data_IF_255231145398
#
_entry.id   IF_255231145398
#
_cell.length_a   1.000
_cell.length_b   1.000
_cell.length_c   1.000
_cell.angle_alpha   90.00
_cell.angle_beta   90.00
_cell.angle_gamma   90.00
#
_symmetry.space_group_name_H-M   'P 1'
#
loop_
_entity.id
_entity.type
_entity.pdbx_description
1 polymer ?
#
# COMPACT_ATOMS: atom_id res chain seq x y z
N UNK A 1 11.59 23.22 3.20
CA UNK A 1 10.81 21.66 2.95
C UNK A 1 9.36 21.17 3.21
N UNK A 2 8.86 20.20 2.11
CA UNK A 2 7.48 19.95 2.49
C UNK A 2 7.85 17.99 2.70
N UNK A 3 6.14 17.87 3.85
CA UNK A 3 6.15 16.02 3.59
C UNK A 3 5.30 15.44 3.00
N UNK A 4 5.74 14.24 2.63
CA UNK A 4 4.44 13.59 1.96
C UNK A 4 4.05 12.87 3.53
N UNK A 5 2.90 13.47 3.83
CA UNK A 5 2.22 12.52 5.52
C UNK A 5 1.22 11.93 5.50
N UNK A 6 1.44 10.29 5.52
CA UNK A 6 0.43 9.77 5.13
C UNK A 6 -0.15 9.09 6.43
N UNK A 7 0.04 9.66 7.62
CA UNK A 7 -0.40 9.90 9.65
C UNK A 7 -0.15 8.02 9.48
N UNK A 8 0.98 6.77 8.77
CA UNK A 8 1.51 6.36 9.28
C UNK A 8 2.79 6.35 10.40
N UNK A 9 3.25 5.66 11.67
CA UNK A 9 4.00 5.33 12.14
C UNK A 9 5.26 6.37 11.95
N UNK A 10 6.19 5.98 10.35
CA UNK A 10 7.17 6.09 10.02
C UNK A 10 7.12 7.83 9.49
N UNK A 11 5.98 8.20 8.63
CA UNK A 11 5.55 9.55 8.19
C UNK A 11 5.73 10.33 9.74
N UNK A 12 5.13 10.10 10.56
CA UNK A 12 4.75 10.33 12.06
C UNK A 12 6.44 11.17 12.76
N UNK A 13 7.31 10.23 12.46
CA UNK A 13 8.32 10.01 13.30
C UNK A 13 9.12 11.10 12.39
N UNK A 14 8.76 10.98 11.05
CA UNK A 14 9.51 12.16 10.28
C UNK A 14 8.93 13.63 10.55
N UNK A 15 7.92 13.47 10.66
CA UNK A 15 7.61 14.92 10.76
C UNK A 15 7.52 15.39 12.08
N UNK A 16 7.72 14.86 12.98
CA UNK A 16 7.78 15.03 14.56
C UNK A 16 9.45 15.96 14.42
N UNK A 17 10.40 15.08 13.58
CA UNK A 17 11.71 14.77 14.30
C UNK A 17 12.74 16.39 12.79
N UNK A 18 11.44 16.25 12.33
CA UNK A 18 11.85 17.72 11.16
C UNK A 18 10.85 19.02 11.37
N UNK A 19 10.21 18.88 11.85
CA UNK A 19 8.51 19.74 12.36
C UNK A 19 9.24 21.24 12.12
N UNK A 20 10.53 21.91 12.82
CA UNK A 20 10.93 23.04 12.76
C UNK A 20 11.19 23.52 11.41
N UNK A 21 11.14 22.80 10.45
CA UNK A 21 11.70 22.51 8.97
C UNK A 21 10.64 22.64 7.42
N UNK A 22 9.76 21.76 8.28
CA UNK A 22 8.98 21.72 7.42
C UNK A 22 7.56 22.93 7.74
N UNK A 23 7.20 23.16 6.06
CA UNK A 23 6.90 24.21 5.83
C UNK A 23 5.32 23.84 5.63
N UNK A 24 4.66 22.58 5.06
CA UNK A 24 3.65 21.72 5.00
C UNK A 24 3.50 20.27 4.92
N UNK A 25 2.60 20.13 5.09
CA UNK A 25 2.73 18.51 5.29
C UNK A 25 1.27 18.24 4.05
N UNK A 26 1.48 17.21 2.53
CA UNK A 26 0.70 16.67 1.86
C UNK A 26 0.83 15.40 2.23
N UNK A 27 -1.13 15.36 2.04
CA UNK A 27 -1.69 14.13 2.36
C UNK A 27 -2.61 13.60 1.11
N UNK A 28 -2.24 12.46 0.59
CA UNK A 28 -3.01 11.83 -0.63
C UNK A 28 -4.23 11.57 0.13
N UNK A 29 -5.43 11.59 -0.77
CA UNK A 29 -6.88 11.58 0.00
C UNK A 29 -7.29 10.24 -1.29
N UNK A 30 -6.93 9.49 -1.53
CA UNK A 30 -7.66 8.22 -2.47
C UNK A 30 -8.68 8.16 -2.58
N UNK A 31 -10.00 8.87 -1.63
CA UNK A 31 -11.55 8.60 -1.68
C UNK A 31 -11.60 7.24 -0.78
N UNK A 32 -10.44 6.66 -0.61
CA UNK A 32 -10.83 5.58 0.12
C UNK A 32 -10.04 5.04 1.78
N UNK A 33 -9.71 6.28 1.94
CA UNK A 33 -8.77 6.16 3.21
C UNK A 33 -9.57 6.23 3.96
N UNK A 34 -9.05 5.21 5.70
CA UNK A 34 -9.77 5.13 6.31
C UNK A 34 -10.60 6.84 7.12
N UNK A 35 -11.59 6.62 7.63
CA UNK A 35 -11.56 7.44 8.22
C UNK A 35 -11.10 8.14 9.86
N UNK A 36 -10.71 7.29 10.08
CA UNK A 36 -9.80 8.16 11.75
C UNK A 36 -8.52 8.08 10.90
N UNK A 37 -7.99 7.05 10.23
CA UNK A 37 -6.61 7.94 9.54
C UNK A 37 -6.25 9.32 9.25
N UNK A 38 -7.37 9.59 8.60
CA UNK A 38 -7.98 11.52 8.02
C UNK A 38 -7.68 12.18 9.02
N UNK A 39 -8.35 11.81 10.17
CA UNK A 39 -8.65 12.71 11.36
C UNK A 39 -7.41 12.83 12.02
N UNK A 40 -6.83 11.88 12.13
CA UNK A 40 -5.77 11.70 12.63
C UNK A 40 -4.67 12.93 12.03
N UNK A 41 -4.58 12.38 10.55
CA UNK A 41 -3.23 13.53 10.07
C UNK A 41 -3.88 15.16 10.21
N UNK A 42 -5.40 15.00 10.22
CA UNK A 42 -5.84 16.58 10.33
C UNK A 42 -4.84 17.21 12.02
N UNK A 43 -5.53 16.16 12.98
CA UNK A 43 -5.21 16.93 14.37
C UNK A 43 -3.41 16.62 14.83
N UNK A 44 -2.84 15.90 13.64
CA UNK A 44 -1.49 15.72 14.01
C UNK A 44 -1.08 17.20 13.46
N UNK A 45 -0.98 17.17 12.32
CA UNK A 45 -0.73 18.94 11.58
C UNK A 45 -1.53 19.94 12.31
N UNK A 46 -2.39 20.32 12.72
CA UNK A 46 -3.31 21.03 13.37
C UNK A 46 -1.96 21.04 15.38
N UNK A 47 -1.67 19.96 15.88
CA UNK A 47 -0.98 19.96 17.22
C UNK A 47 0.27 20.54 16.86
N UNK A 48 0.83 20.19 15.70
CA UNK A 48 2.41 20.85 15.03
C UNK A 48 2.26 22.00 14.42
N UNK A 49 1.21 22.88 13.53
CA UNK A 49 0.96 24.27 13.60
C UNK A 49 1.38 24.23 11.83
N UNK A 50 1.61 22.81 11.33
CA UNK A 50 2.15 22.84 10.14
C UNK A 50 1.10 22.56 8.85
N UNK A 51 0.48 23.19 8.22
CA UNK A 51 -0.19 23.83 6.81
C UNK A 51 -0.30 22.07 6.68
N UNK A 52 -1.42 21.48 6.22
CA UNK A 52 -1.94 20.45 5.76
C UNK A 52 -3.11 20.71 4.17
N UNK A 53 -2.11 19.88 3.18
CA UNK A 53 -2.64 20.11 2.16
C UNK A 53 -3.29 18.74 2.13
N UNK A 54 -4.81 18.48 1.48
CA UNK A 54 -5.45 17.36 0.89
C UNK A 54 -5.06 17.01 -0.44
N UNK A 55 -4.23 16.46 -0.96
CA UNK A 55 -4.37 16.01 -2.52
C UNK A 55 -5.36 14.85 -2.46
N UNK A 56 -6.09 14.99 -3.97
CA UNK A 56 -6.96 14.17 -4.68
C UNK A 56 -6.68 13.23 -5.86
N UNK A 57 -6.90 12.53 -6.02
CA UNK A 57 -6.58 11.91 -7.74
C UNK A 57 -8.28 12.40 -8.52
N UNK A 58 -8.03 13.11 -9.89
CA UNK A 58 -9.31 13.62 -10.45
C UNK A 58 -9.78 12.13 -10.62
N UNK A 59 -9.52 10.92 -10.51
CA UNK A 59 -10.39 9.78 -10.97
C UNK A 59 -11.04 8.80 -9.30
N UNK A 60 -12.28 9.04 -9.32
CA UNK A 60 -12.61 7.68 -8.52
C UNK A 60 -11.96 6.58 -8.31
N UNK A 61 -11.99 6.01 -6.99
CA UNK A 61 -10.97 4.75 -7.23
C UNK A 61 -12.10 3.70 -6.99
N UNK A 62 -13.34 3.93 -6.74
CA UNK A 62 -14.24 2.77 -7.24
C UNK A 62 -14.68 2.60 -8.43
N UNK A 63 -15.08 3.60 -9.19
CA UNK A 63 -15.00 3.46 -10.52
C UNK A 63 -13.60 3.27 -11.52
N UNK A 64 -12.58 3.19 -10.66
CA UNK A 64 -11.10 2.98 -11.07
C UNK A 64 -11.23 1.24 -11.05
N UNK A 65 -11.37 0.75 -9.51
CA UNK A 65 -11.38 -0.54 -9.17
C UNK A 65 -12.63 -1.55 -9.93
N UNK A 66 -13.45 -0.95 -10.36
CA UNK A 66 -14.85 -1.36 -10.86
C UNK A 66 -14.03 -1.73 -12.82
N UNK A 67 -13.84 -0.91 -13.09
CA UNK A 67 -13.15 -0.82 -14.73
C UNK A 67 -12.01 -2.24 -14.60
N UNK A 68 -11.07 -1.81 -13.42
CA UNK A 68 -9.31 -2.01 -13.86
C UNK A 68 -10.10 -3.35 -13.07
N UNK A 69 -10.52 -3.84 -12.05
CA UNK A 69 -10.08 -5.04 -10.39
C UNK A 69 -9.41 -4.36 -9.36
N UNK A 70 -9.46 -5.02 -8.59
CA UNK A 70 -8.93 -4.98 -7.43
C UNK A 70 -7.78 -5.03 -7.21
N UNK A 71 -7.00 -4.56 -6.87
CA UNK A 71 -5.40 -4.53 -6.32
C UNK A 71 -4.56 -5.44 -6.20
N UNK A 72 -3.73 -6.44 -6.51
CA UNK A 72 -3.48 -7.36 -5.61
C UNK A 72 -1.88 -7.80 -6.16
N UNK A 73 -1.48 -8.20 -5.14
CA UNK A 73 0.04 -8.73 -5.24
C UNK A 73 0.54 -10.44 -5.75
N UNK A 74 -1.45 -11.11 -6.04
CA UNK A 74 -1.01 -12.04 -6.71
C UNK A 74 -1.10 -12.19 -7.95
N UNK A 75 -0.91 -11.11 -8.65
CA UNK A 75 -1.38 -10.56 -9.97
C UNK A 75 -0.62 -11.80 -10.96
N UNK A 76 -1.20 -12.59 -11.61
CA UNK A 76 -0.72 -13.33 -12.89
C UNK A 76 -1.29 -12.82 -14.14
N UNK A 77 -0.23 -12.57 -14.50
CA UNK A 77 0.22 -11.45 -15.89
C UNK A 77 -1.22 -11.64 -16.68
N UNK A 78 -1.68 -10.44 -17.19
CA UNK A 78 -2.51 -10.28 -18.09
C UNK A 78 -2.50 -11.33 -19.44
N UNK A 79 -3.38 -12.60 -19.48
CA UNK A 79 -3.79 -13.22 -20.42
C UNK A 79 -3.52 -12.46 -21.65
N UNK A 80 -3.14 -12.47 -23.06
CA UNK A 80 -3.37 -12.16 -24.00
C UNK A 80 -4.69 -11.32 -24.63
N UNK A 81 -5.33 -11.75 -23.90
CA UNK A 81 -6.83 -11.40 -24.09
C UNK A 81 -7.31 -10.00 -23.40
N UNK A 82 -7.11 -9.45 -23.74
CA UNK A 82 -7.88 -8.35 -23.50
C UNK A 82 -9.53 -8.38 -22.99
N UNK A 83 -10.46 -9.09 -23.05
CA UNK A 83 -11.38 -9.30 -23.18
C UNK A 83 -11.80 -10.42 -21.61
N UNK A 84 -10.70 -10.67 -21.19
CA UNK A 84 -10.70 -11.51 -19.31
C UNK A 84 -9.72 -10.41 -19.00
N UNK A 85 -11.06 -9.87 -18.31
CA UNK A 85 -11.10 -9.16 -17.15
C UNK A 85 -11.18 -10.11 -15.46
N UNK A 86 -10.18 -10.45 -14.70
CA UNK A 86 -10.24 -11.35 -14.01
C UNK A 86 -10.53 -10.56 -12.43
N UNK A 87 -11.24 -9.56 -12.57
CA UNK A 87 -11.08 -8.30 -11.54
C UNK A 87 -10.01 -7.97 -10.96
N UNK A 88 -8.34 -8.42 -11.32
CA UNK A 88 -7.51 -7.73 -10.63
C UNK A 88 -6.81 -6.74 -11.70
N UNK A 89 -5.76 -6.11 -10.84
CA UNK A 89 -5.00 -5.30 -11.45
C UNK A 89 -3.03 -5.32 -10.50
N UNK A 90 -2.62 -4.77 -10.84
CA UNK A 90 -1.82 -4.44 -10.29
C UNK A 90 -1.79 -3.51 -9.48
N UNK A 91 -0.84 -3.14 -7.96
CA UNK A 91 -1.07 -2.82 -6.88
C UNK A 91 -0.50 -1.11 -7.21
N UNK A 92 0.68 -1.22 -8.09
CA UNK A 92 1.21 0.07 -8.54
C UNK A 92 0.37 0.68 -9.71
N UNK A 93 -0.73 -0.18 -10.42
CA UNK A 93 -1.49 1.06 -11.22
C UNK A 93 -2.35 1.66 -10.83
N UNK A 94 -2.86 1.06 -9.46
CA UNK A 94 -3.84 1.98 -8.62
C UNK A 94 -2.98 2.96 -7.84
N UNK A 95 -2.08 2.80 -7.15
CA UNK A 95 -1.22 3.50 -6.71
C UNK A 95 -1.15 5.04 -7.60
N UNK A 96 -0.22 4.32 -8.68
CA UNK A 96 -0.20 5.13 -9.41
C UNK A 96 -0.96 6.09 -9.74
N UNK A 97 -2.50 5.67 -10.07
CA UNK A 97 -3.50 7.04 -10.24
C UNK A 97 -3.84 7.40 -9.30
N UNK A 98 -3.97 7.01 -8.21
CA UNK A 98 -4.63 7.29 -6.45
C UNK A 98 -3.66 8.64 -6.06
N UNK A 99 -2.60 8.32 -6.35
CA UNK A 99 -1.46 8.14 -4.88
C UNK A 99 -0.06 9.32 -5.55
N UNK A 100 0.12 8.24 -6.51
CA UNK A 100 1.90 9.05 -7.13
C UNK A 100 1.56 10.09 -8.07
N UNK A 101 0.36 9.81 -8.85
CA UNK A 101 0.66 10.58 -10.55
C UNK A 101 0.51 12.36 -9.52
N UNK A 102 -0.85 12.35 -8.50
CA UNK A 102 -1.62 13.62 -7.67
C UNK A 102 -1.38 14.23 -7.24
N UNK A 103 -0.12 13.45 -6.66
CA UNK A 103 0.98 14.07 -5.54
C UNK A 103 2.30 14.23 -5.95
N UNK A 104 2.84 13.38 -7.05
CA UNK A 104 3.80 14.29 -7.96
C UNK A 104 3.45 15.89 -8.95
N UNK A 105 2.11 15.54 -9.57
CA UNK A 105 1.95 16.70 -10.14
C UNK A 105 1.60 17.95 -8.97
N UNK A 106 0.99 18.00 -7.97
CA UNK A 106 1.06 18.98 -7.10
C UNK A 106 2.22 19.68 -6.57
N UNK A 107 3.49 18.47 -6.09
CA UNK A 107 4.17 18.88 -6.02
C UNK A 107 5.36 19.56 -7.02
N UNK A 108 5.20 19.79 -7.89
CA UNK A 108 5.44 20.20 -8.90
C UNK A 108 5.01 21.71 -9.15
N UNK A 109 3.87 21.44 -9.62
CA UNK A 109 2.79 22.78 -9.53
C UNK A 109 2.91 24.04 -8.33
N UNK A 110 3.33 23.33 -7.46
CA UNK A 110 3.74 24.58 -6.03
C UNK A 110 5.32 24.37 -6.03
N UNK A 111 6.04 24.16 -6.73
CA UNK A 111 7.77 24.29 -6.87
C UNK A 111 8.27 23.70 -6.50
N UNK A 112 7.93 22.39 -5.37
CA UNK A 112 8.41 21.70 -4.44
C UNK A 112 10.26 21.34 -4.51
N UNK A 113 11.06 21.58 -3.64
CA UNK A 113 12.66 21.41 -3.92
C UNK A 113 13.04 20.26 -3.23
N UNK A 114 12.69 20.35 -2.07
CA UNK A 114 12.78 19.04 -1.04
C UNK A 114 11.49 18.45 -0.41
N UNK A 115 11.48 17.24 -0.70
CA UNK A 115 10.33 16.51 0.05
C UNK A 115 11.15 15.18 1.10
N UNK A 116 9.99 15.30 2.25
CA UNK A 116 10.86 14.49 3.28
C UNK A 116 9.55 13.10 3.15
N UNK A 117 10.03 11.97 3.22
CA UNK A 117 9.26 10.41 3.29
C UNK A 117 9.20 9.82 4.20
N UNK A 118 8.68 9.23 5.14
CA UNK A 118 8.87 8.10 6.30
C UNK A 118 8.91 6.54 5.79
N UNK A 119 9.62 6.79 4.04
CA UNK A 119 10.36 5.13 3.81
C UNK A 119 11.42 4.70 4.09
N UNK A 120 11.62 3.60 4.45
CA UNK A 120 12.55 2.33 4.95
C UNK A 120 13.26 1.84 3.58
N UNK A 121 14.40 1.42 4.17
CA UNK A 121 15.24 0.26 3.08
C UNK A 121 14.63 -1.15 3.05
N UNK A 122 13.78 -1.65 4.12
CA UNK A 122 12.96 -2.54 4.96
C UNK A 122 11.07 -2.59 4.27
N UNK A 123 11.11 -1.27 3.45
CA UNK A 123 9.74 -1.69 2.85
C UNK A 123 9.78 -2.01 1.35
N UNK A 124 8.75 -2.82 1.34
CA UNK A 124 8.85 -3.66 0.50
C UNK A 124 8.41 -3.16 -1.31
N UNK A 125 8.61 -1.83 -1.42
CA UNK A 125 8.31 -0.49 -2.33
C UNK A 125 9.40 -0.73 -2.54
N UNK A 126 9.45 -0.61 -4.33
CA UNK A 126 10.75 -0.29 -5.02
C UNK A 126 11.23 1.22 -4.74
N UNK A 127 12.26 1.43 -3.93
CA UNK A 127 12.74 2.35 -3.10
C UNK A 127 14.00 3.18 -4.11
N UNK A 128 13.95 4.27 -4.83
CA UNK A 128 15.21 4.52 -5.26
C UNK A 128 16.18 5.23 -4.55
N UNK A 129 16.47 4.65 -2.50
CA UNK A 129 17.52 5.10 -2.15
C UNK A 129 16.82 5.94 -1.10
N UNK A 130 18.39 6.26 -0.32
CA UNK A 130 17.66 7.36 0.96
C UNK A 130 17.50 8.61 0.14
N UNK A 131 18.50 9.11 -0.40
CA UNK A 131 17.77 10.43 -1.13
C UNK A 131 17.81 10.07 -2.65
N UNK A 132 17.06 10.81 -3.72
CA UNK A 132 16.95 10.57 -4.73
C UNK A 132 16.46 11.77 -5.70
N UNK A 133 16.66 12.23 -7.10
CA UNK A 133 16.18 13.56 -7.72
C UNK A 133 15.09 12.85 -8.83
N UNK A 134 13.83 13.69 -8.50
CA UNK A 134 12.92 13.18 -9.74
C UNK A 134 12.06 14.85 -10.05
N UNK A 135 12.24 14.83 -11.53
CA UNK A 135 11.51 16.37 -12.07
C UNK A 135 12.08 17.80 -11.05
N UNK A 136 13.04 17.81 -10.89
CA UNK A 136 13.87 18.71 -10.29
C UNK A 136 13.54 18.70 -8.75
N UNK A 137 12.84 18.01 -8.15
CA UNK A 137 12.75 17.71 -6.34
C UNK A 137 13.63 16.66 -6.48
N UNK A 138 14.11 17.38 -5.25
CA UNK A 138 14.77 16.49 -4.28
C UNK A 138 14.45 15.75 -3.02
N UNK A 139 13.90 14.35 -3.30
CA UNK A 139 13.43 13.53 -2.38
C UNK A 139 14.04 12.69 -1.42
N UNK A 140 13.86 12.79 0.38
CA UNK A 140 14.79 12.70 1.21
C UNK A 140 13.83 11.60 2.03
N UNK A 141 14.45 10.07 2.75
CA UNK A 141 13.93 9.56 3.41
C UNK A 141 14.85 9.54 4.64
N UNK A 142 14.69 10.26 5.66
CA UNK A 142 14.82 10.48 6.95
C UNK A 142 15.80 9.02 7.73
N UNK A 143 14.65 8.09 7.00
CA UNK A 143 14.89 6.58 8.39
C UNK A 143 14.90 5.84 7.19
N UNK A 144 16.17 6.30 6.07
CA UNK A 144 15.99 4.48 5.57
C UNK A 144 16.27 3.85 6.08
N UNK A 145 17.84 3.96 6.71
CA UNK A 145 18.59 2.71 7.82
C UNK A 145 17.49 2.64 8.93
N UNK A 146 16.71 3.05 9.31
CA UNK A 146 15.97 2.65 10.54
C UNK A 146 15.09 1.31 10.81
N UNK A 147 14.91 0.44 11.15
CA UNK A 147 14.05 -0.84 11.66
C UNK A 147 12.98 0.01 12.40
N UNK A 148 11.82 -1.39 12.69
CA UNK A 148 10.48 -0.45 12.88
C UNK A 148 11.05 -0.82 14.94
N UNK A 149 11.51 -1.61 15.07
CA UNK A 149 11.86 -1.03 16.60
C UNK A 149 12.81 0.47 16.66
N UNK A 150 13.40 0.71 16.02
CA UNK A 150 13.92 2.09 16.35
C UNK A 150 12.60 3.22 16.05
N UNK A 151 11.83 3.20 15.12
CA UNK A 151 10.46 3.79 14.88
C UNK A 151 9.67 3.44 16.43
N UNK A 152 9.87 2.69 16.97
CA UNK A 152 8.84 2.29 18.13
C UNK A 152 9.24 3.03 19.23
N UNK A 153 10.56 3.15 19.11
CA UNK A 153 11.50 3.44 20.48
C UNK A 153 11.67 5.15 20.27
N UNK A 154 11.71 6.01 19.43
CA UNK A 154 11.35 6.95 18.92
C UNK A 154 9.94 7.34 19.17
N UNK A 155 9.08 6.88 18.80
CA UNK A 155 7.73 7.20 19.36
C UNK A 155 7.61 6.91 20.56
N UNK A 156 7.90 6.17 21.37
CA UNK A 156 7.83 5.76 23.11
C UNK A 156 8.97 6.82 23.78
N UNK A 157 10.21 7.42 23.63
CA UNK A 157 11.04 8.09 23.96
C UNK A 157 10.17 9.96 23.94
N UNK A 158 9.29 10.24 22.77
CA UNK A 158 9.09 11.11 22.66
C UNK A 158 7.12 11.24 22.97
N UNK A 159 6.80 10.12 23.90
CA UNK A 159 5.17 10.01 23.83
C UNK A 159 4.26 10.51 22.66
N UNK A 160 4.53 10.07 21.83
CA UNK A 160 3.71 10.14 19.73
C UNK A 160 2.77 9.81 20.03
N UNK A 161 1.74 10.14 19.97
CA UNK A 161 0.19 9.58 19.85
C UNK A 161 0.61 9.39 18.46
N UNK A 162 0.10 8.11 18.24
CA UNK A 162 0.17 7.18 16.74
C UNK A 162 -1.53 6.84 16.44
N UNK A 163 -1.99 6.64 15.43
CA UNK A 163 -3.42 6.19 14.57
C UNK A 163 -3.99 4.96 15.73
N UNK A 164 -5.15 4.95 16.17
CA UNK A 164 -5.66 4.02 16.99
C UNK A 164 -5.97 2.70 16.62
N UNK A 165 -5.42 2.57 15.09
CA UNK A 165 -5.30 0.98 14.74
C UNK A 165 -4.17 0.44 14.91
N UNK A 166 -3.14 1.15 15.55
CA UNK A 166 -1.95 0.37 16.16
C UNK A 166 -2.40 -0.29 17.07
N UNK A 167 -3.35 0.25 18.00
CA UNK A 167 -3.55 -0.53 19.00
C UNK A 167 -4.22 -2.34 18.86
N UNK A 168 -4.54 -2.67 17.60
CA UNK A 168 -5.44 -3.89 16.86
C UNK A 168 -4.38 -4.60 15.88
N UNK A 169 -3.54 -3.45 15.27
CA UNK A 169 -3.18 -3.84 13.92
C UNK A 169 -1.32 -3.19 14.10
N UNK A 170 -0.45 -3.98 14.22
CA UNK A 170 1.00 -3.80 13.93
C UNK A 170 1.61 -2.66 12.76
N UNK A 171 0.37 -2.49 11.59
CA UNK A 171 0.35 -2.44 10.46
C UNK A 171 0.23 -1.18 10.05
N UNK A 172 0.52 -0.44 9.07
CA UNK A 172 0.07 1.21 8.20
C UNK A 172 -1.37 0.01 7.84
N UNK A 173 -2.31 1.24 8.00
CA UNK A 173 -3.62 1.21 6.91
C UNK A 173 -3.72 1.94 5.98
N UNK A 174 -3.41 1.21 4.10
CA UNK A 174 -3.76 1.87 3.57
C UNK A 174 -5.30 2.26 3.15
N UNK A 175 -5.24 2.50 1.70
CA UNK A 175 -6.91 2.04 1.20
C UNK A 175 -7.96 1.15 2.13
N UNK A 176 -9.24 1.20 2.81
CA UNK A 176 -10.13 0.07 3.03
C UNK A 176 -10.49 -0.92 2.02
N UNK A 177 -9.96 -0.51 0.74
CA UNK A 177 -10.90 -1.21 -0.19
C UNK A 177 -9.56 -1.89 -0.83
N UNK A 178 -8.17 -1.40 -0.47
CA UNK A 178 -7.22 -1.96 -0.87
C UNK A 178 -6.92 -3.42 -0.77
N UNK A 179 -6.75 -5.01 -1.99
CA UNK A 179 -6.43 -5.79 -1.51
C UNK A 179 -4.91 -6.47 -1.84
N UNK A 180 -4.17 -5.28 -2.30
CA UNK A 180 -2.98 -5.33 -2.44
C UNK A 180 -1.86 -6.62 -1.73
N UNK A 181 -1.93 -6.50 -0.60
CA UNK A 181 -1.60 -7.14 0.83
C UNK A 181 -2.07 -8.53 0.80
N UNK A 182 -3.00 -9.61 0.45
CA UNK A 182 -3.87 -10.54 0.95
C UNK A 182 -3.02 -11.71 1.15
N UNK A 183 -1.19 -11.95 0.65
CA UNK A 183 -0.96 -12.71 0.60
C UNK A 183 0.07 -12.76 2.26
N UNK A 184 0.29 -11.14 2.50
CA UNK A 184 0.54 -10.88 3.80
C UNK A 184 0.07 -11.50 4.76
N UNK A 185 0.81 -11.49 6.15
CA UNK A 185 0.81 -12.37 7.53
C UNK A 185 -0.31 -11.66 8.07
N UNK A 186 -0.40 -10.21 8.07
CA UNK A 186 -1.45 -9.36 8.31
C UNK A 186 -2.66 -9.10 7.63
N UNK A 187 -2.74 -9.59 6.34
CA UNK A 187 -4.19 -9.50 5.45
C UNK A 187 -5.56 -10.04 6.60
N UNK A 188 -5.37 -11.03 7.45
CA UNK A 188 -6.72 -11.50 8.15
C UNK A 188 -6.73 -10.48 8.90
N UNK A 189 -5.89 -9.85 10.05
CA UNK A 189 -6.56 -8.62 10.61
C UNK A 189 -6.93 -7.58 10.77
N UNK A 190 -6.33 -7.14 9.20
CA UNK A 190 -6.82 -5.97 8.46
C UNK A 190 -8.32 -6.03 7.94
N UNK A 191 -8.51 -7.57 7.11
CA UNK A 191 -9.80 -7.86 6.76
C UNK A 191 -10.64 -8.01 7.82
N UNK A 192 -10.57 -8.28 9.18
CA UNK A 192 -11.09 -8.54 10.30
C UNK A 192 -11.30 -7.03 11.10
N UNK A 193 -10.02 -5.89 11.34
CA UNK A 193 -10.45 -4.82 11.64
C UNK A 193 -11.54 -3.86 10.94
N UNK A 194 -11.64 -3.88 9.43
CA UNK A 194 -12.39 -3.74 8.37
C UNK A 194 -14.00 -3.77 8.60
N UNK A 195 -13.97 -5.51 9.03
CA UNK A 195 -15.53 -5.60 9.02
C UNK A 195 -15.66 -5.35 10.68
N UNK A 196 -15.32 -5.27 11.37
CA UNK A 196 -15.37 -4.64 13.01
C UNK A 196 -15.87 -3.99 12.91
N UNK A 197 -14.62 -2.77 12.75
CA UNK A 197 -14.73 -1.33 12.92
C UNK A 197 -15.73 0.07 11.57
N UNK A 198 -15.93 -0.98 10.27
CA UNK A 198 -16.25 -0.19 9.41
C UNK A 198 -17.10 -1.34 8.51
N UNK A 199 -18.36 -1.78 9.07
CA UNK A 199 -19.22 -2.58 8.59
C UNK A 199 -19.48 -2.36 6.95
N UNK A 200 -19.97 -0.67 6.84
CA UNK A 200 -20.66 -0.65 5.49
C UNK A 200 -19.81 -0.47 4.65
N UNK A 201 -18.13 -0.14 5.01
CA UNK A 201 -16.95 -0.32 4.13
C UNK A 201 -17.08 -1.59 3.83
N UNK A 202 -16.89 -2.76 4.65
CA UNK A 202 -16.93 -4.43 4.90
C UNK A 202 -17.88 -4.93 3.36
N UNK A 203 -19.04 -4.12 3.58
CA UNK A 203 -20.22 -4.75 2.74
C UNK A 203 -19.87 -3.97 1.24
N UNK A 204 -19.35 -3.25 1.05
CA UNK A 204 -18.70 -2.64 -0.34
C UNK A 204 -17.58 -3.79 -0.98
N UNK A 205 -16.95 -3.88 0.19
CA UNK A 205 -15.08 -4.95 -0.63
C UNK A 205 -15.74 -6.52 -0.26
N UNK A 206 -16.30 -6.68 0.53
CA UNK A 206 -16.80 -8.31 0.51
C UNK A 206 -17.39 -8.39 -0.92
N UNK A 207 -18.40 -7.55 -1.41
CA UNK A 207 -19.09 -7.57 -2.39
C UNK A 207 -18.57 -8.20 -3.33
N UNK A 208 -17.13 -7.07 -3.62
CA UNK A 208 -16.01 -7.66 -4.87
C UNK A 208 -15.35 -8.37 -4.97
N UNK A 209 -14.82 -8.63 -2.98
CA UNK A 209 -13.82 -9.78 -3.01
C UNK A 209 -15.05 -11.37 -3.27
N UNK A 210 -16.06 -11.58 -3.15
CA UNK A 210 -17.14 -12.31 -3.75
C UNK A 210 -16.88 -12.56 -5.27
N UNK A 211 -16.74 -11.25 -5.96
CA UNK A 211 -16.71 -11.74 -7.47
C UNK A 211 -15.43 -12.10 -8.15
N UNK A 212 -14.41 -11.68 -7.40
CA UNK A 212 -12.79 -11.96 -7.56
C UNK A 212 -13.10 -13.99 -7.13
N UNK A 213 -13.54 -14.09 -5.88
CA UNK A 213 -13.69 -15.58 -5.40
C UNK A 213 -14.61 -16.82 -6.69
N UNK A 214 -15.08 -15.84 -7.35
CA UNK A 214 -16.25 -16.81 -7.92
C UNK A 214 -15.68 -17.24 -9.40
N UNK A 215 -15.12 -15.89 -9.72
CA UNK A 215 -14.40 -15.84 -11.18
C UNK A 215 -13.31 -16.99 -10.96
N UNK A 216 -12.54 -16.88 -9.89
CA UNK A 216 -11.00 -17.46 -9.98
C UNK A 216 -12.28 -19.34 -9.67
N UNK A 217 -12.94 -19.64 -8.85
CA UNK A 217 -13.42 -21.01 -8.73
C UNK A 217 -13.52 -21.65 -9.93
N UNK A 218 -14.72 -20.43 -11.05
CA UNK A 218 -14.89 -20.65 -12.53
C UNK A 218 -13.71 -21.32 -12.72
N UNK A 219 -12.92 -20.46 -12.87
CA UNK A 219 -11.83 -20.87 -13.50
C UNK A 219 -11.03 -22.23 -13.05
N UNK A 220 -11.09 -22.37 -12.34
CA UNK A 220 -10.42 -23.64 -11.51
C UNK A 220 -11.32 -24.35 -12.30
N UNK A 221 -12.67 -24.50 -11.90
CA UNK A 221 -13.70 -25.76 -12.69
C UNK A 221 -13.46 -25.71 -14.38
N UNK A 222 -12.90 -25.20 -15.09
CA UNK A 222 -13.02 -24.81 -16.37
C UNK A 222 -11.33 -25.80 -16.62
N UNK A 223 -10.53 -25.47 -15.94
CA UNK A 223 -9.41 -26.13 -15.70
C UNK A 223 -9.42 -27.22 -15.45
N UNK A 224 -10.39 -27.46 -14.46
CA UNK A 224 -10.46 -29.43 -13.66
C UNK A 224 -10.80 -30.22 -14.79
N UNK A 225 -11.83 -29.89 -15.54
CA UNK A 225 -12.50 -30.19 -16.71
C UNK A 225 -12.10 -30.36 -17.69
N UNK A 226 -10.97 -29.49 -18.48
CA UNK A 226 -9.87 -29.15 -19.27
C UNK A 226 -8.93 -30.37 -19.23
N UNK A 227 -8.08 -30.49 -18.24
CA UNK A 227 -7.57 -31.73 -18.01
C UNK A 227 -7.03 -32.81 -17.15
N UNK A 228 -6.68 -33.56 -17.46
CA UNK A 228 -6.81 -34.65 -16.77
C UNK A 228 -5.48 -33.99 -15.73
N UNK A 229 -5.49 -33.58 -14.51
CA UNK A 229 -4.71 -32.87 -13.74
C UNK A 229 -3.88 -33.59 -12.84
N UNK A 230 -2.58 -33.96 -13.00
CA UNK A 230 -1.56 -34.17 -12.51
C UNK A 230 -2.03 -33.46 -10.99
N UNK A 231 -2.19 -33.85 -9.88
CA UNK A 231 -2.45 -32.94 -8.53
C UNK A 231 -0.97 -31.37 -8.64
N UNK A 232 -1.22 -30.44 -9.09
CA UNK A 232 -1.22 -29.33 -8.90
C UNK A 232 0.42 -29.48 -7.43
N UNK A 233 -0.20 -30.25 -6.61
CA UNK A 233 0.95 -30.53 -5.47
C UNK A 233 2.51 -31.19 -5.64
N UNK A 234 1.81 -32.40 -6.61
CA UNK A 234 2.84 -33.29 -7.26
C UNK A 234 3.72 -32.50 -8.58
N UNK A 235 3.72 -31.53 -9.27
CA UNK A 235 4.05 -30.97 -9.90
C UNK A 235 4.93 -29.61 -9.03
N UNK A 236 4.45 -29.07 -8.26
CA UNK A 236 5.38 -28.43 -7.39
C UNK A 236 6.43 -29.17 -6.48
N UNK A 237 5.93 -30.23 -5.88
CA UNK A 237 7.01 -31.13 -5.50
C UNK A 237 8.26 -31.86 -6.39
N UNK A 238 7.72 -31.88 -7.83
CA UNK A 238 8.59 -32.38 -8.82
C UNK A 238 9.67 -30.95 -8.97
N UNK A 239 9.29 -29.78 -9.39
CA UNK A 239 9.78 -28.69 -9.11
C UNK A 239 10.80 -28.20 -8.38
N UNK A 240 10.56 -28.48 -6.72
CA UNK A 240 11.36 -28.24 -5.73
C UNK A 240 12.32 -29.45 -5.73
N UNK A 241 11.98 -30.89 -6.02
CA UNK A 241 13.01 -31.89 -6.16
C UNK A 241 14.47 -31.35 -7.28
N UNK A 242 13.37 -30.82 -8.51
CA UNK A 242 14.42 -30.15 -9.76
C UNK A 242 15.31 -29.53 -8.82
N UNK A 243 14.52 -28.43 -8.50
CA UNK A 243 15.74 -27.19 -8.06
C UNK A 243 16.54 -27.63 -6.75
N UNK A 244 16.56 -28.81 -5.72
CA UNK A 244 17.52 -29.32 -5.34
C UNK A 244 18.60 -30.16 -5.97
N UNK A 245 18.17 -30.63 -6.91
CA UNK A 245 19.06 -31.31 -8.34
C UNK A 245 20.07 -30.20 -8.75
N UNK A 246 19.48 -29.29 -8.70
CA UNK A 246 20.23 -27.95 -9.77
C UNK A 246 21.59 -27.88 -9.20
N UNK A 247 21.17 -27.47 -7.28
CA UNK A 247 22.48 -27.18 -6.66
C UNK A 247 23.25 -28.07 -6.42
N UNK A 248 23.12 -29.65 -6.54
CA UNK A 248 23.43 -30.47 -6.30
C UNK A 248 24.89 -30.61 -7.29
N UNK A 249 24.14 -30.54 -8.55
CA UNK A 249 25.32 -30.94 -9.73
C UNK A 249 26.16 -29.22 -10.26
N UNK A 250 26.24 -28.76 -9.57
CA UNK A 250 26.77 -26.79 -9.69
C UNK A 250 27.93 -26.48 -9.09
N UNK A 251 29.20 -27.60 -8.94
CA UNK A 251 30.26 -27.86 -8.12
C UNK A 251 31.33 -28.03 -9.19
#
# INVERSE_FOLDING_TARGET
>A
MIIQFSGGKDSLVVLHKFRDRIKKAIFADTGSVFPHCIDFVKKTCEKYEIPLIIVRSPVNVLDWIEHKGLPSDTYIHKAPNPNTNLGLQRPEECCGEMIWKPMHNYMITIGAKIVLRGQKASDHHVSLGAEFDCDGIHFVNPLWDWTDDDVFNYINEHDLEIAEHYNEINESLDCWNCTAHLSHKGASKRLSYTKKRYPELWKILSKKLSFVKRTLLREQEILDESFDMVPLYDSVKQHQEWRSMEKTHGN
#
